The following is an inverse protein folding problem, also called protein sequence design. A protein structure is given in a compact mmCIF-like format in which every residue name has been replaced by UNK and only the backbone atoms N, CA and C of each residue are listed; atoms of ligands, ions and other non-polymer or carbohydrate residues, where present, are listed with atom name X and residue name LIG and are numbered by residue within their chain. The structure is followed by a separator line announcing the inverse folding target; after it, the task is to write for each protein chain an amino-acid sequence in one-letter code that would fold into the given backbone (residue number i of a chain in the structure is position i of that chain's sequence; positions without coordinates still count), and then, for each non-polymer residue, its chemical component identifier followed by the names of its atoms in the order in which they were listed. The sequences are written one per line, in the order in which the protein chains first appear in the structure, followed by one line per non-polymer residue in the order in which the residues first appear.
data_IF_458385208802
#
_entry.id   IF_458385208802
#
_cell.length_a   1.000
_cell.length_b   1.000
_cell.length_c   1.000
_cell.angle_alpha   90.00
_cell.angle_beta   90.00
_cell.angle_gamma   90.00
#
_symmetry.space_group_name_H-M   'P 1'
#
loop_
_entity.id
_entity.type
_entity.pdbx_description
1 polymer ?
#
# COMPACT_ATOMS: atom_id res chain seq x y z
N UNK A 1 15.14 14.37 9.87
CA UNK A 1 16.03 13.27 9.14
C UNK A 1 17.05 13.95 8.57
N UNK A 2 16.91 14.76 7.91
CA UNK A 2 18.11 15.55 6.90
C UNK A 2 19.23 15.80 7.67
N UNK A 3 18.88 16.65 9.08
CA UNK A 3 19.73 16.99 9.72
C UNK A 3 20.66 15.74 10.33
N UNK A 4 20.04 14.71 10.75
CA UNK A 4 20.98 13.59 11.29
C UNK A 4 22.13 12.94 10.22
N UNK A 5 21.39 13.26 9.29
CA UNK A 5 21.77 12.49 7.76
C UNK A 5 23.33 13.45 7.39
N UNK A 6 23.14 14.62 7.72
CA UNK A 6 24.53 16.02 7.20
C UNK A 6 25.00 15.60 8.35
N UNK A 7 24.90 15.73 9.65
CA UNK A 7 25.76 15.15 10.80
C UNK A 7 26.48 14.04 10.62
N UNK A 8 26.11 12.80 10.40
CA UNK A 8 26.53 11.29 9.83
C UNK A 8 27.42 11.24 8.66
N UNK A 9 27.29 12.25 7.50
CA UNK A 9 28.30 12.71 6.67
C UNK A 9 29.46 13.31 7.38
N UNK A 10 28.92 14.79 7.93
CA UNK A 10 29.98 14.91 8.76
C UNK A 10 30.79 14.07 9.49
N UNK A 11 30.63 13.20 10.53
CA UNK A 11 31.06 12.45 11.11
C UNK A 11 32.27 11.35 10.67
N UNK A 12 31.33 11.05 9.35
CA UNK A 12 32.56 10.24 8.43
C UNK A 12 33.71 11.08 7.38
N UNK A 13 33.31 12.65 7.75
CA UNK A 13 34.93 13.09 7.30
C UNK A 13 34.29 13.98 5.98
N UNK A 14 33.10 14.27 5.35
CA UNK A 14 32.25 14.80 4.70
C UNK A 14 32.38 16.51 5.27
N UNK A 15 33.54 17.17 4.42
CA UNK A 15 33.41 18.28 4.58
C UNK A 15 33.30 19.78 3.52
N UNK A 16 32.10 19.34 2.45
CA UNK A 16 31.74 20.06 1.46
C UNK A 16 30.23 20.80 1.53
N UNK A 17 30.40 21.77 1.14
CA UNK A 17 29.62 22.83 2.22
C UNK A 17 27.85 22.00 1.14
N UNK A 18 26.45 21.56 2.19
CA UNK A 18 25.76 21.05 1.93
C UNK A 18 23.78 22.10 1.60
N UNK A 19 23.58 21.96 0.54
CA UNK A 19 22.55 22.92 0.61
C UNK A 19 20.96 22.02 0.95
N UNK A 20 20.23 22.12 1.82
CA UNK A 20 18.74 21.76 1.85
C UNK A 20 17.80 22.79 0.99
N UNK A 21 17.44 22.26 0.28
CA UNK A 21 16.32 22.81 -0.42
C UNK A 21 14.82 21.97 -0.24
N UNK A 22 14.22 22.59 0.78
CA UNK A 22 12.70 22.56 1.16
C UNK A 22 11.45 23.34 1.05
N UNK A 23 11.00 22.14 -0.05
CA UNK A 23 9.66 22.95 -0.72
C UNK A 23 8.74 22.12 -0.73
N UNK A 24 8.61 21.70 0.43
CA UNK A 24 7.18 21.28 1.57
C UNK A 24 6.66 22.60 1.98
N UNK A 25 5.14 22.47 1.92
CA UNK A 25 4.32 23.51 2.17
C UNK A 25 4.49 24.46 3.73
N UNK A 26 4.84 23.62 4.44
CA UNK A 26 5.05 23.60 6.04
C UNK A 26 6.35 24.40 6.05
N UNK A 27 6.92 25.17 6.84
CA UNK A 27 7.96 26.19 7.43
C UNK A 27 9.35 24.73 7.52
N UNK A 28 10.17 24.68 7.01
CA UNK A 28 11.14 23.92 7.36
C UNK A 28 12.07 24.10 8.73
N UNK A 29 11.70 25.05 9.74
CA UNK A 29 12.07 25.52 10.45
C UNK A 29 12.89 24.24 11.42
N UNK A 30 12.50 23.50 11.89
CA UNK A 30 13.25 22.32 12.59
C UNK A 30 15.34 22.55 11.91
N UNK A 31 15.00 22.16 10.48
CA UNK A 31 16.14 22.21 9.62
C UNK A 31 16.99 23.34 9.77
N UNK A 32 16.09 24.53 9.74
CA UNK A 32 17.06 25.43 9.56
C UNK A 32 17.28 25.93 10.99
N UNK A 33 16.73 25.70 12.30
CA UNK A 33 16.79 25.49 13.92
C UNK A 33 18.08 24.94 14.26
N UNK A 34 18.16 23.77 13.52
CA UNK A 34 19.75 22.75 14.01
C UNK A 34 21.10 23.48 13.16
N UNK A 35 20.56 23.83 11.83
CA UNK A 35 21.90 24.52 11.14
C UNK A 35 22.10 25.83 11.51
N UNK A 36 21.52 26.84 12.62
CA UNK A 36 21.21 27.90 12.52
C UNK A 36 23.01 29.20 12.55
N UNK A 37 23.57 28.19 12.95
CA UNK A 37 25.06 28.75 13.75
C UNK A 37 25.95 27.75 12.65
N UNK A 38 25.80 26.91 11.56
CA UNK A 38 26.56 26.56 10.83
C UNK A 38 26.42 26.97 9.04
N UNK A 39 27.50 27.40 9.11
CA UNK A 39 27.91 28.31 7.74
C UNK A 39 28.01 27.45 6.23
N UNK A 40 28.24 26.02 6.72
CA UNK A 40 28.45 25.27 5.95
C UNK A 40 27.27 24.02 5.25
N UNK A 41 25.87 24.54 5.97
CA UNK A 41 25.11 24.19 5.68
C UNK A 41 24.12 25.58 5.45
N UNK A 42 23.38 25.43 4.37
CA UNK A 42 22.55 26.38 4.07
C UNK A 42 20.76 25.82 3.94
N UNK A 43 19.62 26.38 4.41
CA UNK A 43 18.95 26.44 4.55
C UNK A 43 17.95 26.84 3.57
N UNK A 44 17.35 26.55 2.66
CA UNK A 44 16.17 27.20 1.46
C UNK A 44 14.87 26.80 1.98
N UNK A 45 13.90 27.74 1.97
CA UNK A 45 12.29 27.07 1.78
C UNK A 45 11.33 28.37 1.96
N UNK A 46 10.23 27.78 0.34
CA UNK A 46 9.19 28.67 0.04
C UNK A 46 8.43 27.42 1.14
N UNK A 47 7.56 28.13 1.55
CA UNK A 47 6.57 27.91 2.48
C UNK A 47 5.10 28.42 2.52
N UNK A 48 3.66 28.52 3.47
CA UNK A 48 2.49 28.71 3.49
C UNK A 48 3.19 29.83 4.48
N UNK A 49 3.36 29.63 6.04
CA UNK A 49 3.60 30.62 7.09
C UNK A 49 4.87 30.11 8.07
N UNK A 50 5.52 30.89 8.29
CA UNK A 50 6.54 30.57 9.38
C UNK A 50 6.37 29.94 10.69
N UNK A 51 7.49 29.23 11.61
CA UNK A 51 6.70 27.74 12.43
C UNK A 51 8.14 28.68 13.27
N UNK A 52 8.55 29.88 13.38
CA UNK A 52 9.11 30.56 14.72
C UNK A 52 10.55 31.49 13.76
N UNK A 53 10.91 32.00 14.58
CA UNK A 53 11.59 33.27 14.49
C UNK A 53 13.21 33.59 14.14
N UNK A 54 14.04 31.75 14.01
CA UNK A 54 15.04 31.39 14.27
C UNK A 54 15.40 32.04 12.99
N UNK A 55 16.68 32.97 13.37
CA UNK A 55 17.63 33.37 12.65
C UNK A 55 18.71 32.28 12.42
N UNK A 56 19.19 32.06 10.90
CA UNK A 56 20.43 31.32 10.52
C UNK A 56 21.23 31.70 10.10
N UNK A 57 22.62 31.80 9.85
CA UNK A 57 23.77 32.20 9.39
C UNK A 57 23.59 32.23 7.69
N UNK A 58 23.26 30.75 7.14
CA UNK A 58 23.23 30.45 6.24
C UNK A 58 21.47 30.08 5.49
N UNK A 59 20.66 30.86 5.52
CA UNK A 59 19.12 30.49 5.04
C UNK A 59 18.54 31.79 4.41
N UNK A 60 18.00 31.38 3.54
CA UNK A 60 16.37 31.75 2.72
C UNK A 60 15.10 31.79 3.15
N UNK A 61 14.32 32.06 3.71
CA UNK A 61 12.91 31.07 4.63
C UNK A 61 11.73 32.47 3.60
N UNK A 62 11.01 31.98 2.89
CA UNK A 62 9.93 32.54 2.47
C UNK A 62 8.30 32.35 3.04
N UNK A 63 8.00 33.55 3.35
CA UNK A 63 6.36 33.12 3.61
C UNK A 63 5.68 33.74 2.56
N UNK A 64 5.01 32.74 2.07
CA UNK A 64 4.15 33.12 0.79
C UNK A 64 2.89 33.47 1.07
N UNK A 65 2.01 33.12 2.26
CA UNK A 65 0.64 33.23 2.75
C UNK A 65 0.09 31.97 2.25
N UNK A 66 -1.46 32.51 2.33
CA UNK A 66 -2.34 31.10 1.67
C UNK A 66 -2.69 31.39 0.18
N UNK A 67 -3.55 31.05 -0.32
CA UNK A 67 -3.97 30.82 -1.83
C UNK A 67 -2.86 31.27 -2.64
N UNK A 68 -2.00 30.60 -2.47
CA UNK A 68 -1.18 30.64 -3.57
C UNK A 68 -0.99 29.71 -4.99
N UNK A 69 -0.68 30.86 -5.76
CA UNK A 69 -1.09 30.48 -7.59
C UNK A 69 0.19 29.57 -7.73
N UNK A 70 0.02 28.77 -8.83
CA UNK A 70 1.22 28.47 -10.02
C UNK A 70 2.53 29.35 -9.99
N UNK A 71 1.61 30.50 -10.63
CA UNK A 71 3.18 31.43 -11.36
C UNK A 71 3.14 32.13 -10.21
N UNK A 72 2.71 32.62 -9.32
CA UNK A 72 3.37 33.07 -8.02
C UNK A 72 4.32 32.15 -7.48
N UNK A 73 3.71 30.94 -6.97
CA UNK A 73 5.39 30.11 -6.67
C UNK A 73 6.09 29.97 -7.20
N UNK A 74 5.71 29.48 -8.41
CA UNK A 74 6.92 29.43 -9.46
C UNK A 74 8.17 30.57 -9.53
N UNK A 75 7.51 31.43 -9.83
CA UNK A 75 8.16 33.09 -10.09
C UNK A 75 9.38 33.15 -8.92
N UNK A 76 8.59 33.25 -7.22
CA UNK A 76 9.34 32.99 -6.37
C UNK A 76 10.47 32.30 -6.36
N UNK A 77 10.27 31.01 -6.65
CA UNK A 77 11.60 30.57 -6.93
C UNK A 77 12.34 30.30 -7.75
N UNK A 78 11.63 30.90 -9.32
CA UNK A 78 12.79 31.30 -10.04
C UNK A 78 13.71 32.13 -9.77
N UNK A 79 12.88 33.48 -9.05
CA UNK A 79 14.26 34.41 -8.79
C UNK A 79 14.72 34.42 -7.45
N UNK A 80 14.29 33.68 -6.41
CA UNK A 80 15.37 33.37 -5.04
C UNK A 80 16.04 32.24 -5.09
N UNK A 81 16.11 31.35 -6.02
CA UNK A 81 16.73 29.66 -5.72
C UNK A 81 18.08 29.68 -6.28
N UNK A 82 18.08 30.64 -7.85
CA UNK A 82 19.30 30.18 -8.51
C UNK A 82 20.22 31.60 -7.36
N UNK A 83 20.32 32.26 -7.36
CA UNK A 83 20.75 33.52 -6.77
C UNK A 83 22.03 32.06 -5.48
N UNK A 84 20.93 31.75 -4.75
CA UNK A 84 21.55 30.31 -3.76
C UNK A 84 22.59 29.63 -4.39
N UNK A 85 22.01 29.06 -5.47
CA UNK A 85 22.92 27.92 -5.90
C UNK A 85 24.53 28.85 -6.15
N UNK A 86 24.43 30.27 -7.26
CA UNK A 86 25.67 30.88 -7.54
C UNK A 86 26.50 31.67 -6.68
N UNK A 87 25.63 31.62 -5.27
CA UNK A 87 26.48 32.20 -3.88
C UNK A 87 27.33 30.86 -3.32
N UNK A 88 26.75 30.46 -2.66
CA UNK A 88 26.83 29.11 -2.07
C UNK A 88 27.10 27.89 -2.32
N UNK A 89 27.12 27.71 -3.94
CA UNK A 89 28.34 26.98 -4.76
C UNK A 89 28.15 25.17 -3.67
N UNK A 90 27.08 24.95 -3.66
CA UNK A 90 27.12 23.36 -2.55
C UNK A 90 27.55 22.40 -3.14
N UNK A 91 28.32 21.59 -2.83
CA UNK A 91 28.86 19.91 -3.35
C UNK A 91 28.20 19.04 -2.68
N UNK A 92 26.96 19.42 -1.87
CA UNK A 92 25.90 18.44 -2.01
C UNK A 92 24.64 19.22 -2.04
N UNK A 93 23.36 18.52 -2.61
CA UNK A 93 21.60 19.28 -2.47
C UNK A 93 21.18 17.92 -1.98
N UNK A 94 20.10 18.59 -0.94
CA UNK A 94 19.40 17.78 -0.65
C UNK A 94 18.14 18.52 -0.39
N UNK A 95 17.12 18.05 -1.63
CA UNK A 95 16.27 18.20 -2.32
C UNK A 95 14.99 17.51 -1.29
N UNK A 96 14.17 18.14 -0.27
CA UNK A 96 12.44 17.81 -0.14
C UNK A 96 11.33 18.15 -0.98
N UNK A 97 11.09 17.23 -1.94
CA UNK A 97 10.24 17.46 -3.09
C UNK A 97 9.13 17.67 -2.17
N UNK A 98 8.14 17.61 -1.32
CA UNK A 98 6.57 18.16 -0.69
C UNK A 98 5.39 17.95 -1.69
N UNK A 99 4.70 17.52 -1.50
CA UNK A 99 3.48 17.54 -2.42
C UNK A 99 2.41 17.91 -1.81
N UNK A 100 2.33 18.17 -0.18
CA UNK A 100 1.13 19.16 0.25
C UNK A 100 0.93 20.67 -0.02
N UNK A 101 1.68 21.35 -0.96
CA UNK A 101 1.17 22.13 -1.98
C UNK A 101 0.19 22.36 -2.80
N UNK A 102 0.03 20.70 -3.27
CA UNK A 102 -1.09 20.44 -3.85
C UNK A 102 -2.55 20.54 -3.92
N UNK A 103 -3.18 20.54 -4.73
CA UNK A 103 -4.53 21.25 -4.45
C UNK A 103 -5.32 20.11 -4.30
N UNK A 104 -4.89 19.02 -4.47
CA UNK A 104 -5.63 17.97 -3.97
C UNK A 104 -5.03 17.04 -2.74
N UNK A 105 -3.59 18.03 -1.95
CA UNK A 105 -3.99 17.82 -0.42
C UNK A 105 -4.95 18.73 0.62
N UNK A 106 -5.02 17.44 1.79
CA UNK A 106 -6.08 17.61 2.76
C UNK A 106 -5.58 18.78 4.21
N UNK A 107 -4.22 18.68 4.16
CA UNK A 107 -4.21 19.89 5.13
C UNK A 107 -3.22 21.42 4.46
N UNK A 108 -2.95 21.07 3.46
CA UNK A 108 -2.29 22.28 2.76
C UNK A 108 -3.88 23.07 2.62
N UNK A 109 -3.56 24.74 2.41
CA UNK A 109 -4.17 25.65 1.81
C UNK A 109 -4.00 26.31 0.63
N UNK A 110 -2.49 25.66 -0.12
CA UNK A 110 -2.52 25.44 -1.77
C UNK A 110 -3.28 25.56 -2.72
N UNK A 111 -3.19 25.81 -3.71
CA UNK A 111 -3.86 25.15 -4.86
C UNK A 111 -2.76 24.33 -6.24
N UNK A 112 -1.63 24.07 -6.11
CA UNK A 112 -0.36 23.87 -6.98
C UNK A 112 -0.83 22.71 -7.46
N UNK A 113 -0.92 23.47 -9.22
CA UNK A 113 -1.30 22.48 -9.93
C UNK A 113 -0.45 20.92 -10.47
N UNK A 114 -0.11 19.74 -10.59
CA UNK A 114 0.36 18.75 -10.77
C UNK A 114 1.19 19.12 -12.18
N UNK A 115 0.96 20.27 -12.81
CA UNK A 115 2.26 20.68 -13.67
C UNK A 115 3.34 21.50 -13.06
N UNK A 116 2.53 22.59 -12.15
CA UNK A 116 3.27 23.56 -11.43
C UNK A 116 4.62 22.80 -10.73
N UNK A 117 4.02 21.69 -9.76
CA UNK A 117 4.85 20.82 -8.63
C UNK A 117 5.82 20.12 -9.75
N UNK A 118 5.54 19.15 -10.97
CA UNK A 118 6.44 19.01 -12.18
C UNK A 118 8.01 19.89 -12.60
N UNK A 119 6.93 21.28 -12.52
CA UNK A 119 7.97 22.36 -13.18
C UNK A 119 8.89 22.67 -11.72
N UNK A 120 8.26 22.90 -10.69
CA UNK A 120 9.21 23.00 -9.74
C UNK A 120 10.39 22.07 -9.63
N UNK A 121 10.10 21.05 -9.79
CA UNK A 121 11.13 20.06 -9.70
C UNK A 121 12.41 19.40 -10.48
N UNK A 122 11.93 20.15 -12.02
CA UNK A 122 12.63 20.33 -12.94
C UNK A 122 13.50 21.66 -12.66
N UNK A 123 13.64 22.56 -12.04
CA UNK A 123 14.26 23.45 -12.22
C UNK A 123 14.85 23.12 -10.80
N UNK A 124 14.36 22.58 -10.00
CA UNK A 124 15.46 22.26 -8.99
C UNK A 124 16.19 21.07 -9.08
N UNK A 125 16.21 20.49 -9.78
CA UNK A 125 17.09 19.44 -10.51
C UNK A 125 17.40 19.85 -11.42
N UNK A 126 17.37 20.91 -12.45
CA UNK A 126 18.03 21.56 -13.56
C UNK A 126 19.25 22.34 -12.83
N UNK A 127 18.85 23.10 -11.66
CA UNK A 127 20.12 24.23 -10.69
C UNK A 127 21.02 23.12 -9.91
N UNK A 128 21.03 22.04 -9.61
CA UNK A 128 21.06 20.95 -8.97
C UNK A 128 22.56 20.40 -9.49
N UNK A 129 21.83 20.02 -11.14
CA UNK A 129 22.37 19.12 -11.94
C UNK A 129 22.26 19.92 -13.37
N UNK A 130 23.37 20.67 -13.47
CA UNK A 130 23.76 21.61 -14.92
C UNK A 130 24.50 20.91 -15.94
N UNK A 131 24.44 20.55 -17.13
CA UNK A 131 25.03 20.02 -18.09
C UNK A 131 26.60 20.56 -17.97
N UNK A 132 27.07 18.74 -17.70
CA UNK A 132 28.62 19.39 -17.75
C UNK A 132 29.29 19.32 -16.35
N UNK A 133 28.15 19.49 -15.30
CA UNK A 133 28.30 19.60 -13.66
C UNK A 133 27.65 19.38 -12.86
N UNK A 134 26.94 17.51 -12.64
CA UNK A 134 26.08 17.42 -11.57
C UNK A 134 27.11 17.41 -10.18
N UNK A 135 26.14 18.23 -9.22
CA UNK A 135 26.40 18.22 -8.34
C UNK A 135 25.44 16.76 -7.69
N UNK A 136 26.04 15.96 -6.24
CA UNK A 136 25.54 14.81 -5.40
C UNK A 136 24.20 15.49 -5.27
N UNK A 137 22.80 15.16 -5.74
CA UNK A 137 22.12 15.49 -5.03
C UNK A 137 21.29 14.17 -4.23
N UNK A 138 20.50 14.33 -3.38
CA UNK A 138 19.59 13.38 -2.67
C UNK A 138 18.39 14.15 -2.62
N UNK A 139 17.17 13.34 -3.17
CA UNK A 139 15.65 13.37 -3.08
C UNK A 139 15.12 13.20 -2.17
N UNK A 140 14.31 13.57 -1.04
CA UNK A 140 13.83 13.19 -0.21
C UNK A 140 12.12 13.35 -0.88
N UNK A 141 11.19 12.58 -0.28
CA UNK A 141 9.64 12.97 0.08
C UNK A 141 9.54 13.34 1.45
N UNK A 142 8.56 14.37 1.47
CA UNK A 142 8.61 14.93 2.37
C UNK A 142 6.58 14.97 2.57
N UNK A 143 5.69 15.91 2.98
CA UNK A 143 4.47 16.28 2.83
C UNK A 143 3.97 15.59 1.55
N UNK A 144 2.65 15.30 1.78
CA UNK A 144 1.75 15.08 0.85
C UNK A 144 0.63 13.72 1.27
N UNK A 145 -0.44 14.72 2.08
CA UNK A 145 -1.61 13.93 2.24
C UNK A 145 -2.78 13.50 1.43
N UNK A 146 -2.85 14.12 0.50
CA UNK A 146 -4.22 14.04 -0.73
C UNK A 146 -3.64 12.83 -1.01
N UNK A 147 -5.01 12.14 -1.42
CA UNK A 147 -5.29 10.57 -1.34
C UNK A 147 -4.30 10.70 -3.32
N UNK A 148 -3.99 10.85 -3.70
CA UNK A 148 -3.02 11.24 -4.75
C UNK A 148 -1.99 11.29 -4.72
N UNK A 149 -1.37 12.04 -3.77
CA UNK A 149 -0.15 12.92 -3.41
C UNK A 149 1.11 12.06 -3.84
N UNK A 150 1.15 10.65 -4.39
CA UNK A 150 2.05 9.40 -4.79
C UNK A 150 2.28 10.02 -6.45
N UNK A 151 1.02 10.20 -6.93
CA UNK A 151 1.17 10.20 -8.28
C UNK A 151 2.11 12.11 -8.83
N UNK A 152 2.28 13.07 -7.80
CA UNK A 152 3.06 14.20 -8.45
C UNK A 152 4.59 13.34 -8.11
N UNK A 153 4.87 12.74 -6.76
CA UNK A 153 5.79 12.08 -7.05
C UNK A 153 6.41 11.21 -8.25
N UNK A 154 5.18 10.20 -8.49
CA UNK A 154 5.53 9.36 -9.66
C UNK A 154 5.64 10.21 -10.81
N UNK A 155 5.26 11.45 -11.32
CA UNK A 155 5.63 12.23 -12.47
C UNK A 155 6.89 12.70 -12.37
N UNK A 156 7.54 13.17 -11.48
CA UNK A 156 8.53 13.96 -11.19
C UNK A 156 9.70 12.80 -11.35
N UNK A 157 9.76 11.48 -10.46
CA UNK A 157 10.47 10.02 -10.51
C UNK A 157 10.76 9.71 -12.31
N UNK A 158 9.54 9.55 -12.98
CA UNK A 158 9.21 9.48 -14.32
C UNK A 158 10.24 10.38 -15.53
N UNK A 159 9.85 11.46 -14.77
CA UNK A 159 10.70 12.49 -15.95
C UNK A 159 12.35 12.54 -15.15
N UNK A 160 12.35 11.64 -14.30
CA UNK A 160 14.01 12.20 -13.98
C UNK A 160 14.59 11.05 -14.66
N UNK A 161 13.70 9.71 -14.79
CA UNK A 161 14.24 8.11 -15.50
C UNK A 161 14.60 8.88 -16.56
N UNK A 162 13.79 9.02 -17.34
CA UNK A 162 12.61 9.10 -18.64
C UNK A 162 13.51 10.74 -20.30
N UNK A 163 13.70 11.47 -18.99
CA UNK A 163 13.88 12.51 -19.53
C UNK A 163 12.39 13.12 -20.75
N UNK A 164 11.59 12.68 -20.20
CA UNK A 164 9.93 12.95 -21.02
C UNK A 164 8.93 13.10 -19.65
N UNK A 165 8.26 14.07 -20.04
CA UNK A 165 7.13 14.02 -19.40
C UNK A 165 5.73 12.77 -19.54
N UNK A 166 5.45 12.01 -18.27
CA UNK A 166 4.69 10.79 -18.02
C UNK A 166 3.83 11.21 -16.92
N UNK A 167 2.67 10.98 -17.37
CA UNK A 167 1.85 10.76 -16.68
C UNK A 167 1.84 9.34 -15.87
N UNK A 168 1.57 9.23 -14.88
CA UNK A 168 1.84 8.12 -13.81
C UNK A 168 0.43 7.66 -13.90
N UNK A 169 0.73 6.16 -14.33
CA UNK A 169 -0.63 5.94 -14.60
C UNK A 169 -1.59 5.39 -13.06
N UNK A 170 -2.73 5.51 -13.40
CA UNK A 170 -3.90 4.87 -11.80
C UNK A 170 -3.35 3.85 -11.22
N UNK A 171 -3.94 3.37 -10.19
CA UNK A 171 -3.98 2.10 -9.85
C UNK A 171 -3.97 0.88 -10.86
N UNK A 172 -5.44 1.20 -11.72
CA UNK A 172 -5.47 0.23 -12.70
C UNK A 172 -4.49 -0.12 -13.72
N UNK A 173 -3.42 0.76 -13.76
CA UNK A 173 -2.26 0.68 -14.38
C UNK A 173 -0.83 0.13 -13.58
N UNK A 174 -0.82 0.31 -12.16
CA UNK A 174 -0.15 -0.96 -11.64
C UNK A 174 -0.49 -2.42 -11.76
N UNK A 175 -1.80 -2.53 -12.10
CA UNK A 175 -2.45 -3.89 -12.35
C UNK A 175 -2.02 -3.51 -13.88
N UNK A 176 -1.58 -2.86 -15.07
CA UNK A 176 -1.23 -2.73 -16.45
C UNK A 176 0.31 -3.21 -16.36
N UNK A 177 0.88 -2.76 -15.74
CA UNK A 177 2.35 -2.72 -15.75
C UNK A 177 2.92 -4.01 -14.81
N UNK A 178 2.32 -4.89 -13.95
CA UNK A 178 2.03 -6.11 -13.86
C UNK A 178 1.42 -6.75 -14.88
N UNK A 179 0.85 -6.33 -15.85
CA UNK A 179 0.27 -7.01 -17.26
C UNK A 179 1.48 -7.34 -18.34
N UNK A 180 2.21 -5.68 -18.21
CA UNK A 180 3.41 -5.55 -18.90
C UNK A 180 4.77 -6.58 -18.54
N UNK A 181 4.75 -6.77 -17.22
CA UNK A 181 5.73 -7.34 -16.49
C UNK A 181 5.55 -9.22 -16.92
N UNK A 182 4.48 -9.35 -17.19
CA UNK A 182 3.93 -10.30 -17.29
C UNK A 182 3.64 -10.90 -18.75
N UNK A 183 3.58 -10.03 -19.80
CA UNK A 183 3.50 -9.88 -21.00
C UNK A 183 4.99 -10.05 -21.40
N UNK A 184 5.94 -9.73 -20.65
CA UNK A 184 7.71 -10.42 -21.00
C UNK A 184 7.93 -11.61 -20.44
N UNK A 185 6.49 -12.36 -19.41
CA UNK A 185 7.30 -13.48 -19.36
C UNK A 185 6.76 -14.48 -19.99
N UNK A 186 5.83 -14.17 -20.75
CA UNK A 186 5.20 -14.22 -22.37
C UNK A 186 6.40 -15.05 -23.35
N UNK A 187 7.06 -13.76 -23.47
CA UNK A 187 8.20 -13.55 -24.68
C UNK A 187 9.42 -14.47 -24.13
N UNK A 188 9.59 -14.30 -22.63
CA UNK A 188 10.87 -15.72 -21.86
C UNK A 188 10.15 -17.20 -21.65
N UNK A 189 8.98 -17.34 -22.20
CA UNK A 189 8.80 -18.50 -21.97
C UNK A 189 8.48 -19.15 -23.23
N UNK A 190 8.35 -17.80 -24.66
CA UNK A 190 8.78 -18.53 -25.80
C UNK A 190 9.80 -18.54 -26.68
N UNK A 191 10.71 -18.03 -26.01
CA UNK A 191 12.14 -18.14 -26.32
C UNK A 191 13.07 -18.72 -25.39
N UNK A 192 13.60 -19.56 -25.91
CA UNK A 192 14.88 -20.44 -25.24
C UNK A 192 14.62 -21.77 -23.97
N UNK A 193 14.50 -22.75 -25.06
CA UNK A 193 14.60 -24.26 -24.09
C UNK A 193 16.29 -24.04 -23.92
N UNK A 194 16.58 -23.32 -23.82
CA UNK A 194 18.33 -23.80 -23.64
C UNK A 194 18.80 -22.52 -22.32
N UNK A 195 18.50 -22.37 -21.01
CA UNK A 195 19.31 -22.01 -20.33
C UNK A 195 19.23 -22.52 -19.01
N UNK A 196 20.72 -23.46 -18.73
CA UNK A 196 20.89 -24.19 -17.56
C UNK A 196 20.35 -23.85 -16.21
N UNK A 197 20.11 -24.44 -15.44
CA UNK A 197 20.03 -23.97 -13.86
C UNK A 197 19.75 -26.11 -13.55
N UNK A 198 20.16 -26.07 -12.34
CA UNK A 198 20.53 -27.25 -12.01
C UNK A 198 19.32 -27.81 -11.84
N UNK A 199 19.22 -29.49 -12.03
CA UNK A 199 18.37 -30.20 -11.71
C UNK A 199 18.32 -30.53 -10.66
N UNK A 200 17.15 -30.67 -9.94
CA UNK A 200 16.91 -31.38 -8.64
C UNK A 200 16.73 -32.80 -8.62
N UNK A 201 16.81 -33.54 -7.50
CA UNK A 201 16.05 -35.24 -7.73
C UNK A 201 14.84 -35.09 -8.57
N UNK A 202 14.06 -34.38 -7.83
CA UNK A 202 12.60 -34.05 -8.44
C UNK A 202 12.47 -33.61 -9.48
N UNK A 203 13.36 -33.26 -10.01
CA UNK A 203 13.30 -33.04 -12.04
C UNK A 203 13.43 -34.21 -12.52
N UNK A 204 13.72 -35.20 -12.08
CA UNK A 204 13.88 -36.45 -12.75
C UNK A 204 12.96 -37.27 -12.83
N UNK A 205 12.04 -36.81 -12.18
CA UNK A 205 10.82 -37.69 -11.81
C UNK A 205 10.22 -37.68 -13.16
N UNK A 206 9.75 -36.74 -13.77
CA UNK A 206 9.08 -36.57 -15.25
C UNK A 206 9.94 -37.38 -16.63
N UNK A 207 11.49 -37.96 -15.99
CA UNK A 207 11.98 -38.29 -17.19
C UNK A 207 11.80 -40.50 -17.05
N UNK A 208 11.06 -40.60 -16.15
CA UNK A 208 10.77 -41.56 -15.73
C UNK A 208 9.73 -42.16 -15.92
N UNK A 209 9.15 -43.03 -16.99
CA UNK A 209 8.21 -43.58 -17.82
C UNK A 209 6.88 -44.04 -16.44
N UNK A 210 6.05 -43.23 -15.66
CA UNK A 210 5.23 -43.74 -14.86
C UNK A 210 4.75 -42.99 -13.61
N UNK A 211 5.84 -41.93 -13.36
CA UNK A 211 5.77 -40.74 -12.40
C UNK A 211 4.79 -39.64 -13.33
N UNK A 212 3.11 -39.69 -12.43
CA UNK A 212 2.71 -38.36 -12.89
C UNK A 212 3.21 -37.48 -12.04
N UNK A 213 3.48 -36.03 -13.05
CA UNK A 213 3.59 -34.76 -12.19
C UNK A 213 2.67 -34.24 -11.43
N UNK A 214 2.63 -33.49 -10.17
CA UNK A 214 1.64 -32.78 -9.58
C UNK A 214 1.07 -31.84 -10.30
N UNK A 215 -0.18 -31.59 -9.71
CA UNK A 215 -1.10 -30.41 -10.72
C UNK A 215 -0.55 -29.59 -10.72
N UNK A 216 -1.18 -28.60 -11.44
CA UNK A 216 -1.16 -27.30 -11.88
C UNK A 216 -1.71 -26.79 -10.50
N UNK A 217 -1.28 -25.90 -9.42
CA UNK A 217 -2.01 -24.58 -8.52
C UNK A 217 -3.11 -24.34 -9.33
N UNK A 218 -4.62 -23.96 -8.84
CA UNK A 218 -5.82 -23.55 -9.20
C UNK A 218 -5.56 -24.09 -10.91
N UNK A 219 -5.68 -25.18 -11.03
CA UNK A 219 -5.02 -25.70 -12.49
C UNK A 219 -4.85 -24.86 -13.38
N UNK A 220 -3.69 -23.74 -13.41
CA UNK A 220 -3.55 -22.82 -13.98
C UNK A 220 -1.86 -22.62 -13.79
N UNK A 221 -1.32 -22.45 -12.95
CA UNK A 221 0.18 -22.65 -12.89
C UNK A 221 1.18 -23.64 -12.14
N UNK A 222 1.90 -24.31 -13.16
CA UNK A 222 2.96 -24.86 -12.17
C UNK A 222 3.53 -24.38 -10.91
N UNK A 223 4.51 -25.60 -10.41
CA UNK A 223 4.99 -24.63 -9.10
C UNK A 223 6.02 -23.37 -9.07
N UNK A 224 6.82 -23.87 -10.54
CA UNK A 224 7.80 -22.79 -11.00
C UNK A 224 7.38 -21.36 -11.28
N UNK A 225 5.80 -21.61 -11.79
CA UNK A 225 5.04 -20.63 -12.26
C UNK A 225 4.37 -19.66 -10.94
N UNK A 226 4.66 -19.93 -10.10
CA UNK A 226 3.93 -19.63 -9.13
C UNK A 226 5.10 -18.79 -8.19
N UNK A 227 6.45 -19.30 -7.58
CA UNK A 227 6.68 -19.18 -7.41
C UNK A 227 7.80 -17.69 -8.16
N UNK A 228 7.19 -17.83 -9.72
CA UNK A 228 8.30 -16.86 -10.36
C UNK A 228 7.10 -15.11 -10.30
N UNK A 229 6.44 -15.75 -10.24
CA UNK A 229 4.68 -14.90 -10.16
C UNK A 229 5.06 -14.12 -8.75
N UNK A 230 5.12 -14.81 -7.56
CA UNK A 230 5.32 -14.01 -6.19
C UNK A 230 6.89 -13.40 -6.24
N UNK A 231 7.89 -13.60 -6.85
CA UNK A 231 8.95 -13.11 -6.94
C UNK A 231 8.77 -11.68 -7.59
N UNK A 232 7.86 -12.33 -8.89
CA UNK A 232 8.13 -10.64 -9.79
C UNK A 232 7.07 -9.72 -9.95
N UNK A 233 6.13 -10.22 -8.79
CA UNK A 233 5.06 -9.20 -8.39
C UNK A 233 5.75 -8.24 -7.02
N UNK A 234 6.89 -8.82 -6.64
CA UNK A 234 7.46 -8.34 -5.13
C UNK A 234 6.77 -8.66 -4.19
N UNK A 235 6.15 -9.38 -3.96
CA UNK A 235 5.71 -10.26 -2.58
C UNK A 235 6.72 -11.05 -2.38
N UNK A 236 7.55 -11.39 -2.85
CA UNK A 236 8.54 -12.46 -2.27
C UNK A 236 9.71 -11.35 -1.83
N UNK A 237 10.44 -10.50 -2.63
CA UNK A 237 11.10 -9.27 -2.17
C UNK A 237 10.61 -8.63 -0.71
N UNK A 238 9.35 -8.08 -0.53
CA UNK A 238 8.75 -7.53 0.48
C UNK A 238 9.03 -8.08 1.93
N UNK A 239 8.35 -9.92 1.62
CA UNK A 239 9.10 -10.34 2.61
C UNK A 239 10.55 -10.29 3.26
N UNK A 240 11.26 -9.96 2.35
CA UNK A 240 12.85 -10.27 2.34
C UNK A 240 13.08 -9.10 2.98
N UNK A 241 12.51 -7.28 2.60
CA UNK A 241 12.45 -6.58 3.26
C UNK A 241 12.29 -6.27 4.63
N UNK A 242 11.33 -7.24 5.44
CA UNK A 242 11.53 -7.34 6.54
C UNK A 242 11.52 -8.56 7.21
N UNK A 243 12.80 -8.90 6.38
CA UNK A 243 13.95 -9.67 7.18
C UNK A 243 13.97 -11.37 7.31
N UNK A 244 12.79 -11.56 6.39
CA UNK A 244 12.40 -13.02 5.84
C UNK A 244 13.79 -13.27 4.83
N UNK A 245 14.64 -13.76 5.05
CA UNK A 245 15.89 -13.67 4.05
C UNK A 245 15.65 -14.95 3.35
N UNK A 246 15.46 -16.39 3.77
CA UNK A 246 15.49 -17.26 3.11
C UNK A 246 14.22 -17.86 2.96
N UNK A 247 13.45 -17.91 1.66
CA UNK A 247 11.93 -17.84 1.67
C UNK A 247 11.91 -19.64 1.11
N UNK A 248 10.61 -20.37 1.39
CA UNK A 248 10.71 -21.33 1.00
C UNK A 248 9.10 -21.42 0.25
N UNK A 249 9.05 -21.81 -1.08
CA UNK A 249 7.80 -21.66 -1.29
C UNK A 249 7.65 -23.01 -1.68
N UNK A 250 6.01 -23.46 -1.03
CA UNK A 250 5.52 -25.51 -0.48
C UNK A 250 4.48 -25.04 -1.82
N UNK A 251 3.87 -25.92 -2.41
CA UNK A 251 2.57 -26.16 -2.99
C UNK A 251 1.98 -27.75 -3.26
N UNK A 252 0.93 -27.80 -2.22
CA UNK A 252 0.17 -29.27 -1.86
C UNK A 252 -0.77 -28.99 -3.09
N UNK A 253 -0.63 -29.14 -4.45
CA UNK A 253 -1.67 -29.56 -5.37
C UNK A 253 -2.67 -30.68 -5.34
N UNK A 254 -1.72 -31.93 -4.57
CA UNK A 254 -3.02 -32.66 -3.92
C UNK A 254 -4.10 -33.46 -2.79
N UNK A 255 -3.68 -32.07 -2.29
CA UNK A 255 -4.70 -31.70 -1.07
C UNK A 255 -5.99 -31.54 -1.97
N UNK A 256 -7.20 -32.00 -1.02
CA UNK A 256 -8.83 -31.34 -1.02
C UNK A 256 -8.87 -29.87 -1.81
N UNK A 257 -8.19 -29.24 -1.15
CA UNK A 257 -8.09 -27.83 -1.46
C UNK A 257 -6.35 -27.68 -2.00
N UNK A 258 -6.19 -27.19 -3.22
CA UNK A 258 -5.04 -26.70 -3.64
C UNK A 258 -4.39 -25.54 -2.93
N UNK A 259 -3.14 -26.03 -1.74
CA UNK A 259 -2.77 -24.98 -0.92
C UNK A 259 -1.06 -24.99 -1.15
N UNK A 260 -0.95 -23.43 -0.96
CA UNK A 260 0.34 -22.48 -0.91
C UNK A 260 1.00 -22.21 -0.19
N UNK A 261 2.34 -22.14 -0.20
CA UNK A 261 2.38 -21.84 1.83
C UNK A 261 3.92 -21.44 1.49
N UNK A 262 4.15 -20.12 2.18
CA UNK A 262 5.13 -19.19 2.15
C UNK A 262 6.41 -19.34 3.30
N UNK A 263 7.00 -20.17 3.76
CA UNK A 263 7.85 -20.44 5.23
C UNK A 263 9.12 -19.67 4.82
N UNK A 264 9.80 -19.09 6.08
CA UNK A 264 10.74 -18.95 6.39
C UNK A 264 11.87 -19.72 7.17
N UNK A 265 13.30 -19.92 6.39
CA UNK A 265 14.16 -21.02 6.55
C UNK A 265 15.19 -20.58 7.81
N UNK A 266 15.11 -19.17 8.03
CA UNK A 266 16.27 -18.77 8.65
C UNK A 266 15.64 -18.97 10.24
N UNK A 267 14.89 -19.51 10.49
CA UNK A 267 14.81 -19.86 12.31
C UNK A 267 13.85 -20.87 11.98
N UNK A 268 14.09 -22.21 11.60
CA UNK A 268 12.80 -23.03 11.55
C UNK A 268 11.68 -23.28 10.92
N UNK A 269 11.82 -23.01 9.47
CA UNK A 269 10.67 -23.34 8.97
C UNK A 269 9.15 -22.18 9.33
N UNK A 270 9.26 -20.83 9.76
CA UNK A 270 8.42 -20.20 9.99
C UNK A 270 7.07 -20.11 8.89
N UNK A 271 6.20 -20.65 9.30
CA UNK A 271 5.04 -20.24 8.38
C UNK A 271 4.27 -18.68 7.87
N UNK A 272 4.67 -18.05 7.05
CA UNK A 272 4.12 -16.75 6.64
C UNK A 272 2.68 -16.55 6.05
N UNK A 273 2.53 -17.29 5.48
CA UNK A 273 1.79 -17.35 4.27
C UNK A 273 1.08 -18.55 4.16
N UNK A 274 -0.69 -18.73 4.35
CA UNK A 274 -0.87 -19.77 3.52
C UNK A 274 -2.26 -19.64 2.77
N UNK A 275 -2.46 -20.18 1.44
CA UNK A 275 -3.40 -19.81 1.04
C UNK A 275 -3.95 -21.12 0.44
N UNK A 276 -5.12 -21.11 0.88
CA UNK A 276 -5.95 -22.36 0.17
C UNK A 276 -7.28 -21.70 -0.71
N UNK A 277 -7.11 -22.18 -2.04
CA UNK A 277 -8.04 -21.85 -2.85
C UNK A 277 -8.19 -22.67 -4.48
N UNK A 278 -9.47 -22.44 -4.61
CA UNK A 278 -10.06 -23.41 -6.20
C UNK A 278 -10.52 -22.21 -7.04
N UNK A 279 -10.74 -22.83 -8.46
CA UNK A 279 -11.39 -22.40 -9.54
C UNK A 279 -12.70 -22.82 -8.80
N UNK A 280 -13.80 -21.78 -9.13
CA UNK A 280 -15.34 -22.77 -8.63
C UNK A 280 -15.91 -21.40 -9.80
N UNK A 281 -16.89 -22.23 -10.42
CA UNK A 281 -17.95 -22.33 -11.14
C UNK A 281 -19.55 -21.89 -9.89
N UNK A 282 -19.68 -22.28 -9.17
CA UNK A 282 -20.61 -22.84 -8.21
C UNK A 282 -20.82 -21.08 -6.96
N UNK A 283 -19.48 -20.91 -6.84
CA UNK A 283 -19.08 -19.63 -6.04
C UNK A 283 -19.91 -18.15 -6.48
N UNK A 284 -20.33 -18.38 -7.61
CA UNK A 284 -20.64 -16.91 -7.97
C UNK A 284 -21.10 -17.65 -9.55
N UNK A 285 -23.07 -17.49 -9.75
CA UNK A 285 -23.54 -17.54 -10.60
C UNK A 285 -23.68 -17.26 -11.89
N UNK A 286 -23.14 -18.48 -12.72
CA UNK A 286 -22.66 -17.63 -14.36
C UNK A 286 -21.13 -17.71 -14.65
N UNK A 287 -20.72 -17.38 -13.55
CA UNK A 287 -19.16 -16.87 -13.52
C UNK A 287 -18.31 -17.63 -12.86
N UNK A 288 -16.97 -17.59 -13.40
CA UNK A 288 -15.63 -17.84 -13.08
C UNK A 288 -14.80 -18.21 -12.01
N UNK A 289 -14.46 -17.89 -10.77
CA UNK A 289 -14.04 -17.58 -9.96
C UNK A 289 -12.87 -17.80 -9.30
N UNK A 290 -11.84 -17.26 -8.68
CA UNK A 290 -10.88 -18.33 -7.42
C UNK A 290 -11.67 -17.70 -6.48
N UNK A 291 -12.08 -18.96 -5.65
CA UNK A 291 -12.58 -18.92 -3.99
C UNK A 291 -11.72 -19.57 -3.21
N UNK A 292 -11.48 -18.36 -2.11
CA UNK A 292 -10.38 -18.78 -0.90
C UNK A 292 -10.97 -18.86 -0.09
N UNK A 293 -10.66 -20.12 0.45
CA UNK A 293 -11.49 -20.99 1.72
C UNK A 293 -10.15 -20.34 2.58
N UNK A 294 -9.02 -20.21 2.72
CA UNK A 294 -8.48 -20.04 3.60
C UNK A 294 -7.32 -18.89 2.84
N UNK A 295 -6.87 -18.19 3.84
CA UNK A 295 -5.82 -16.85 3.73
C UNK A 295 -5.16 -16.25 5.10
N UNK A 296 -4.15 -17.01 5.14
CA UNK A 296 -3.09 -16.84 6.37
C UNK A 296 -1.88 -15.71 6.07
N UNK A 297 -1.68 -14.70 6.98
CA UNK A 297 -0.65 -13.87 6.15
C UNK A 297 0.08 -13.35 7.86
N UNK A 298 0.98 -13.95 8.77
CA UNK A 298 1.44 -13.50 9.76
C UNK A 298 2.60 -13.40 9.87
N UNK A 299 3.36 -12.70 11.01
CA UNK A 299 4.74 -12.33 11.16
C UNK A 299 4.72 -13.10 12.42
N UNK A 300 5.45 -13.95 12.52
CA UNK A 300 5.98 -14.94 13.97
C UNK A 300 6.73 -14.20 14.82
N UNK A 301 7.40 -12.90 14.28
CA UNK A 301 8.49 -12.70 14.72
C UNK A 301 7.94 -10.92 14.84
N UNK A 302 6.79 -10.91 15.41
CA UNK A 302 6.20 -9.88 16.02
C UNK A 302 5.10 -9.72 17.18
N UNK A 303 5.56 -9.25 18.56
CA UNK A 303 4.24 -8.90 19.29
C UNK A 303 3.16 -7.99 19.04
N UNK A 304 2.07 -8.25 19.57
CA UNK A 304 1.26 -7.63 19.74
C UNK A 304 1.39 -6.25 20.60
N UNK A 305 0.84 -5.25 20.37
CA UNK A 305 0.62 -3.70 20.36
C UNK A 305 -0.59 -3.36 20.75
N UNK A 306 -0.66 -2.21 21.59
CA UNK A 306 -2.07 -1.35 21.78
C UNK A 306 -2.45 -0.85 20.39
N UNK A 307 -1.40 -0.62 19.63
CA UNK A 307 -1.86 -0.11 18.20
C UNK A 307 -2.12 -1.12 17.05
N UNK A 308 -1.77 -2.34 17.66
CA UNK A 308 -2.15 -3.54 16.87
C UNK A 308 -2.33 -5.04 17.83
N UNK A 309 -3.59 -4.51 18.40
CA UNK A 309 -4.06 -5.49 19.43
C UNK A 309 -4.61 -7.10 18.63
N UNK A 310 -4.59 -7.94 19.03
CA UNK A 310 -5.04 -9.34 18.84
C UNK A 310 -6.07 -9.81 18.29
N UNK A 311 -7.01 -9.97 17.51
CA UNK A 311 -7.48 -10.23 16.75
C UNK A 311 -8.65 -11.79 16.91
N UNK A 312 -9.61 -11.98 17.28
CA UNK A 312 -10.12 -13.23 17.36
C UNK A 312 -9.63 -14.30 16.13
N UNK A 313 -8.68 -15.77 16.24
CA UNK A 313 -8.03 -16.58 15.70
C UNK A 313 -6.85 -15.81 15.35
N UNK A 314 -6.02 -14.82 15.58
CA UNK A 314 -4.95 -14.69 15.19
C UNK A 314 -3.89 -15.46 16.59
N UNK A 315 -2.64 -15.79 16.08
CA UNK A 315 -1.89 -16.16 16.80
C UNK A 315 -0.49 -15.47 16.78
N UNK A 316 -0.36 -14.64 15.39
CA UNK A 316 0.68 -13.52 15.36
C UNK A 316 0.15 -12.55 14.67
N UNK A 317 0.91 -11.14 14.64
CA UNK A 317 0.47 -10.09 14.21
C UNK A 317 0.67 -10.44 12.69
N UNK A 318 -0.10 -9.99 11.68
CA UNK A 318 0.12 -9.74 10.56
C UNK A 318 0.92 -9.30 9.59
N UNK A 319 1.19 -9.76 8.64
CA UNK A 319 2.62 -9.28 7.96
C UNK A 319 2.00 -7.45 7.19
N UNK A 320 0.53 -7.41 6.98
CA UNK A 320 0.31 -6.44 6.03
C UNK A 320 0.79 -6.64 4.71
N UNK A 321 0.47 -7.56 4.46
CA UNK A 321 0.45 -7.84 2.53
C UNK A 321 -0.67 -8.57 2.27
N UNK A 322 -2.07 -8.19 2.74
CA UNK A 322 -2.94 -8.32 2.15
C UNK A 322 -2.93 -7.88 0.31
N UNK A 323 -3.25 -6.78 0.46
CA UNK A 323 -3.39 -6.16 -0.92
C UNK A 323 -2.35 -6.69 -1.67
N UNK A 324 -0.98 -7.05 -1.61
CA UNK A 324 -0.08 -7.59 -2.42
C UNK A 324 -0.57 -9.13 -2.70
N UNK A 325 -0.97 -9.78 -1.76
CA UNK A 325 -1.54 -11.49 -2.25
C UNK A 325 -2.20 -11.09 -2.86
N UNK A 326 -3.66 -10.05 -2.80
CA UNK A 326 -5.44 -10.31 -3.62
C UNK A 326 -4.40 -10.04 -4.66
N UNK A 327 -3.52 -8.76 -4.99
CA UNK A 327 -3.20 -7.93 -6.43
C UNK A 327 -2.30 -9.00 -6.86
N UNK A 328 -1.60 -10.37 -6.64
CA UNK A 328 -1.45 -11.40 -7.22
C UNK A 328 -2.56 -12.38 -7.53
N UNK A 329 -3.79 -12.33 -7.01
CA UNK A 329 -4.79 -13.16 -7.27
C UNK A 329 -6.11 -12.56 -8.70
N UNK A 330 -5.41 -11.27 -8.43
CA UNK A 330 -6.36 -10.70 -9.50
C UNK A 330 -5.27 -10.65 -10.94
N UNK A 331 -3.83 -10.37 -10.75
CA UNK A 331 -3.63 -10.71 -12.24
C UNK A 331 -3.58 -12.17 -12.50
N UNK A 332 -3.75 -13.51 -11.61
CA UNK A 332 -3.95 -14.63 -12.11
C UNK A 332 -5.42 -14.66 -12.95
N UNK A 333 -6.62 -13.94 -12.46
CA UNK A 333 -7.40 -13.92 -13.06
C UNK A 333 -7.50 -14.03 -13.87
N UNK A 334 -6.68 -12.25 -14.37
CA UNK A 334 -6.86 -11.50 -15.17
C UNK A 334 -6.32 -12.03 -16.63
N UNK A 335 -5.21 -13.03 -16.38
CA UNK A 335 -4.54 -13.94 -17.03
C UNK A 335 -5.56 -15.20 -17.65
N UNK A 336 -6.12 -15.92 -16.73
CA UNK A 336 -7.03 -16.63 -17.25
C UNK A 336 -8.17 -16.24 -17.70
N UNK A 337 -8.41 -14.98 -17.81
CA UNK A 337 -10.16 -14.65 -18.39
C UNK A 337 -11.25 -14.85 -16.86
N UNK A 338 -10.57 -14.84 -15.49
CA UNK A 338 -11.99 -15.84 -14.22
C UNK A 338 -12.45 -14.16 -14.28
N UNK A 339 -13.17 -14.32 -13.90
CA UNK A 339 -14.41 -12.70 -13.20
C UNK A 339 -14.26 -12.57 -12.38
N UNK A 340 -13.36 -13.06 -11.13
CA UNK A 340 -12.55 -12.34 -9.81
C UNK A 340 -12.45 -13.43 -8.68
N UNK A 341 -12.13 -12.75 -7.44
CA UNK A 341 -11.97 -13.84 -6.43
C UNK A 341 -13.24 -13.34 -5.64
N UNK A 342 -13.34 -14.56 -5.21
CA UNK A 342 -14.87 -15.13 -4.00
C UNK A 342 -14.07 -15.35 -2.88
N UNK A 343 -14.18 -14.95 -1.59
CA UNK A 343 -13.85 -15.44 -0.30
C UNK A 343 -15.53 -15.33 0.81
N UNK A 344 -15.41 -15.94 1.69
CA UNK A 344 -16.33 -15.92 2.90
C UNK A 344 -15.82 -15.27 4.25
N UNK A 345 -16.61 -13.86 4.39
CA UNK A 345 -15.99 -13.77 6.00
C UNK A 345 -16.77 -13.76 7.20
N UNK A 346 -15.89 -14.95 7.46
CA UNK A 346 -16.42 -15.64 8.49
C UNK A 346 -16.23 -14.63 10.03
N UNK A 347 -15.58 -13.61 9.96
CA UNK A 347 -15.91 -13.16 11.33
C UNK A 347 -15.87 -11.55 10.18
N UNK A 348 -16.40 -10.91 11.61
CA UNK A 348 -16.26 -9.14 11.14
C UNK A 348 -15.27 -8.16 10.53
N UNK A 349 -14.00 -8.54 11.37
CA UNK A 349 -12.84 -7.70 11.31
C UNK A 349 -12.94 -8.40 9.58
N UNK A 350 -12.56 -9.37 9.37
CA UNK A 350 -12.01 -9.60 8.00
C UNK A 350 -13.18 -9.08 6.94
N UNK A 351 -14.69 -8.84 7.34
CA UNK A 351 -15.32 -7.86 6.29
C UNK A 351 -14.86 -6.84 6.20
N UNK A 352 -14.76 -5.86 7.47
CA UNK A 352 -14.37 -4.29 7.35
C UNK A 352 -12.80 -4.45 6.75
N UNK A 353 -12.25 -4.90 6.95
CA UNK A 353 -10.99 -4.89 6.60
C UNK A 353 -10.83 -5.01 4.97
N UNK A 354 -11.64 -5.90 4.26
CA UNK A 354 -11.89 -6.00 3.10
C UNK A 354 -12.76 -5.23 2.40
N UNK A 355 -13.13 -4.49 3.03
CA UNK A 355 -14.74 -3.89 2.09
C UNK A 355 -13.79 -1.84 1.31
N UNK A 356 -12.21 -2.30 1.37
CA UNK A 356 -11.66 -1.18 0.06
C UNK A 356 -11.50 -1.96 -1.22
N UNK A 357 -11.27 -3.42 -1.13
CA UNK A 357 -11.08 -3.72 -2.16
C UNK A 357 -11.79 -4.73 -2.84
N UNK A 358 -13.03 -5.66 -1.84
CA UNK A 358 -13.90 -6.21 -2.10
C UNK A 358 -15.71 -5.79 -1.86
N UNK A 359 -16.61 -6.66 -2.39
CA UNK A 359 -18.27 -6.11 -2.00
C UNK A 359 -18.97 -7.08 -1.32
N UNK A 360 -19.37 -7.15 -1.18
CA UNK A 360 -20.50 -8.28 -0.63
C UNK A 360 -21.32 -8.58 -2.13
N UNK A 361 -21.06 -10.05 -2.10
CA UNK A 361 -22.15 -10.42 -3.19
C UNK A 361 -23.43 -10.08 -3.18
N UNK A 362 -23.79 -10.17 -1.88
CA UNK A 362 -25.87 -9.96 -1.57
C UNK A 362 -25.88 -8.88 -1.02
N UNK A 363 -26.54 -7.81 -1.73
CA UNK A 363 -27.24 -6.48 -1.24
C UNK A 363 -27.82 -6.28 0.32
N UNK A 364 -27.97 -7.46 1.01
CA UNK A 364 -28.48 -7.41 2.42
C UNK A 364 -27.79 -7.66 3.18
N UNK A 365 -26.38 -8.26 3.01
CA UNK A 365 -25.20 -8.26 3.12
C UNK A 365 -24.49 -7.05 4.15
N UNK A 366 -24.46 -6.11 2.67
CA UNK A 366 -23.68 -4.86 2.38
C UNK A 366 -24.50 -4.11 3.17
N UNK A 367 -25.85 -3.96 3.30
CA UNK A 367 -26.97 -3.35 4.33
C UNK A 367 -26.46 -3.46 5.63
N UNK A 368 -26.24 -4.56 5.74
CA UNK A 368 -26.25 -5.43 7.34
C UNK A 368 -24.93 -4.46 7.89
N UNK A 369 -23.98 -4.68 6.84
CA UNK A 369 -22.19 -4.64 6.88
C UNK A 369 -21.93 -2.97 7.40
N UNK A 370 -23.12 -2.40 6.79
CA UNK A 370 -23.03 -0.46 6.64
C UNK A 370 -24.15 -0.02 7.94
N UNK A 371 -24.45 -1.30 8.42
CA UNK A 371 -25.49 -0.83 9.57
C UNK A 371 -24.63 -1.21 10.82
N UNK A 372 -23.99 -2.59 10.59
CA UNK A 372 -22.91 -2.74 11.16
C UNK A 372 -21.88 -1.56 12.15
N UNK A 373 -21.60 -0.95 10.67
CA UNK A 373 -20.45 -0.33 11.15
C UNK A 373 -20.80 1.41 11.65
N UNK A 374 -21.50 1.90 10.98
CA UNK A 374 -22.54 2.91 11.97
C UNK A 374 -22.38 2.80 13.39
N UNK A 375 -23.25 1.70 13.85
CA UNK A 375 -23.34 1.45 14.99
C UNK A 375 -22.13 1.51 16.18
N UNK A 376 -21.35 0.51 15.52
CA UNK A 376 -20.32 0.61 15.87
C UNK A 376 -18.42 1.55 15.49
N UNK A 377 -19.66 3.05 15.13
CA UNK A 377 -18.74 4.03 14.74
C UNK A 377 -17.78 4.38 16.25
N UNK A 378 -16.54 5.03 16.14
CA UNK A 378 -15.61 5.67 17.25
C UNK A 378 -14.90 4.25 18.59
N UNK A 379 -15.24 2.99 17.78
CA UNK A 379 -14.58 2.11 18.41
C UNK A 379 -13.80 1.69 17.23
N UNK A 380 -12.44 1.23 18.12
CA UNK A 380 -11.65 0.41 17.20
C UNK A 380 -12.15 -1.11 17.03
N UNK A 381 -11.07 -1.39 15.82
CA UNK A 381 -11.52 -2.55 14.88
C UNK A 381 -11.55 -3.78 15.94
N UNK A 382 -11.19 -3.96 17.09
CA UNK A 382 -11.09 -5.21 18.22
C UNK A 382 -12.04 -4.90 18.85
N UNK A 383 -12.40 -3.44 18.91
CA UNK A 383 -13.75 -3.48 20.28
C UNK A 383 -15.14 -3.81 19.79
N UNK A 384 -15.13 -3.12 18.22
CA UNK A 384 -16.14 -3.34 17.13
C UNK A 384 -16.05 -5.01 16.80
N UNK A 385 -15.01 -5.07 17.17
CA UNK A 385 -15.45 -7.13 16.62
C UNK A 385 -15.64 -7.75 17.84
N UNK A 386 -15.38 -7.47 19.32
CA UNK A 386 -15.79 -7.85 20.41
C UNK A 386 -17.07 -7.63 20.58
N UNK A 387 -17.34 -6.60 20.42
CA UNK A 387 -19.07 -5.97 20.82
C UNK A 387 -19.92 -6.93 19.53
N UNK A 388 -19.30 -7.29 18.47
CA UNK A 388 -20.45 -8.31 17.73
C UNK A 388 -20.16 -9.39 17.87
N UNK A 389 -19.33 -10.15 18.77
CA UNK A 389 -19.33 -11.22 19.24
C UNK A 389 -19.97 -11.62 20.14
N UNK A 390 -19.61 -10.64 20.98
CA UNK A 390 -20.47 -10.27 22.16
C UNK A 390 -22.02 -10.21 22.24
N UNK A 391 -22.27 -10.49 21.68
CA UNK A 391 -24.05 -10.08 21.04
C UNK A 391 -24.27 -8.10 21.65
N UNK A 392 -23.25 -7.57 21.88
CA UNK A 392 -23.88 -6.23 21.58
C UNK A 392 -24.30 -5.01 20.85
N UNK A 393 -24.33 -5.87 19.78
CA UNK A 393 -25.58 -5.09 18.76
C UNK A 393 -26.76 -5.66 18.44
N UNK A 394 -27.85 -5.13 18.86
CA UNK A 394 -28.79 -5.60 18.95
C UNK A 394 -30.25 -4.69 17.83
N UNK A 395 -31.06 -5.56 17.50
CA UNK A 395 -32.37 -4.99 17.13
C UNK A 395 -33.15 -3.26 17.76
N UNK A 396 -32.97 -2.55 17.38
CA UNK A 396 -33.80 -1.48 18.08
C UNK A 396 -35.01 -1.15 18.63
N UNK A 397 -36.02 -2.51 17.75
CA UNK A 397 -37.41 -2.52 18.42
C UNK A 397 -37.17 -3.62 19.47
N UNK A 398 -36.73 -4.86 19.04
CA UNK A 398 -36.70 -5.86 19.62
C UNK A 398 -36.04 -6.34 20.89
N UNK A 399 -34.61 -5.83 20.63
CA UNK A 399 -33.81 -5.78 21.90
C UNK A 399 -33.06 -7.37 21.51
N UNK A 400 -33.10 -7.87 20.39
CA UNK A 400 -32.55 -9.02 20.55
C UNK A 400 -31.43 -9.81 19.69
N UNK A 401 -30.08 -9.69 20.23
CA UNK A 401 -28.88 -9.89 19.63
C UNK A 401 -29.06 -9.60 18.14
N UNK A 402 -27.91 -9.28 17.63
CA UNK A 402 -27.68 -9.99 15.83
C UNK A 402 -26.56 -9.85 15.77
N UNK A 403 -26.47 -11.83 15.61
CA UNK A 403 -25.71 -12.35 15.48
C UNK A 403 -24.17 -12.43 14.49
N UNK A 404 -23.11 -12.09 14.56
CA UNK A 404 -22.34 -12.24 12.88
C UNK A 404 -22.52 -13.24 12.13
N UNK A 405 -23.23 -13.25 10.85
CA UNK A 405 -23.48 -14.02 9.90
C UNK A 405 -22.43 -13.96 8.91
N UNK A 406 -22.04 -15.12 8.73
CA UNK A 406 -20.45 -14.95 7.19
C UNK A 406 -21.25 -14.14 5.86
N UNK A 407 -20.10 -13.27 5.07
CA UNK A 407 -20.45 -12.61 4.20
C UNK A 407 -20.14 -12.89 3.34
N UNK A 408 -20.59 -13.38 1.86
CA UNK A 408 -19.48 -14.03 0.72
C UNK A 408 -19.42 -12.30 0.21
N UNK A 409 -18.23 -12.47 0.05
CA UNK A 409 -17.16 -11.01 -0.95
C UNK A 409 -16.59 -11.41 -1.89
N UNK A 410 -16.88 -10.99 -2.62
CA UNK A 410 -16.20 -10.86 -4.21
C UNK A 410 -15.35 -9.62 -4.51
N UNK A 411 -14.21 -9.82 -4.96
CA UNK A 411 -13.49 -8.72 -5.81
C UNK A 411 -13.88 -9.12 -6.91
N UNK A 412 -14.40 -7.99 -7.66
CA UNK A 412 -14.44 -8.01 -9.16
C UNK A 412 -13.49 -8.22 -10.02
N UNK A 413 -12.84 -8.58 -11.16
CA UNK A 413 -11.95 -7.83 -11.94
C UNK A 413 -12.32 -8.13 -13.63
N UNK A 414 -13.87 -9.04 -13.74
CA UNK A 414 -13.90 -8.70 -14.85
C UNK A 414 -15.40 -8.00 -14.89
N UNK A 415 -16.08 -6.54 -16.14
CA UNK A 415 -16.96 -5.97 -16.17
C UNK A 415 -18.53 -6.50 -15.35
N UNK A 416 -18.56 -7.43 -16.12
CA UNK A 416 -19.50 -8.89 -15.61
C UNK A 416 -19.78 -8.81 -14.23
N UNK A 417 -18.77 -8.88 -13.04
CA UNK A 417 -18.87 -9.11 -11.78
C UNK A 417 -19.15 -8.01 -11.53
N UNK A 418 -18.33 -7.11 -12.07
CA UNK A 418 -18.41 -5.35 -11.39
C UNK A 418 -19.47 -5.09 -11.61
N UNK A 419 -20.37 -5.17 -12.46
CA UNK A 419 -21.85 -4.68 -12.58
C UNK A 419 -23.10 -5.77 -11.42
N UNK A 420 -22.68 -6.84 -11.26
CA UNK A 420 -23.04 -7.60 -10.60
C UNK A 420 -23.46 -6.79 -8.87
N UNK A 421 -22.29 -6.28 -8.38
CA UNK A 421 -21.96 -5.43 -7.08
C UNK A 421 -21.76 -4.14 -6.83
N UNK A 422 -21.90 -3.40 -7.88
CA UNK A 422 -21.84 -2.04 -7.97
C UNK A 422 -23.24 -1.25 -9.12
N UNK A 423 -22.91 -0.06 -8.89
CA UNK A 423 -24.49 0.49 -9.84
C UNK A 423 -25.40 1.12 -9.28
N UNK A 424 -26.52 1.24 -9.83
CA UNK A 424 -27.57 2.25 -9.21
C UNK A 424 -28.73 0.77 -8.73
N UNK A 425 -28.95 0.00 -9.63
CA UNK A 425 -29.84 -0.90 -9.13
C UNK A 425 -28.78 -2.20 -7.82
N UNK A 426 -27.85 -2.24 -7.85
CA UNK A 426 -27.31 -3.12 -6.20
C UNK A 426 -27.37 -1.76 -5.42
N UNK A 427 -27.29 -0.53 -5.25
CA UNK A 427 -27.21 0.06 -4.43
C UNK A 427 -29.05 0.40 -3.92
N UNK A 428 -29.76 0.64 -5.17
CA UNK A 428 -31.46 0.54 -4.54
C UNK A 428 -31.37 -1.00 -3.44
N UNK A 429 -31.04 -1.87 -4.34
CA UNK A 429 -31.62 -3.37 -3.28
C UNK A 429 -30.98 -3.24 -1.86
N UNK A 430 -29.79 -2.84 -1.70
CA UNK A 430 -29.02 -2.22 -0.75
C UNK A 430 -30.13 -1.18 0.09
N UNK A 431 -30.41 -0.29 -0.33
CA UNK A 431 -31.12 0.71 0.73
C UNK A 431 -32.63 0.22 0.89
N UNK A 432 -33.38 -0.52 0.08
CA UNK A 432 -34.16 -1.86 0.59
C UNK A 432 -34.10 -2.61 1.52
N UNK A 433 -33.20 -3.15 1.62
CA UNK A 433 -32.83 -3.94 2.37
C UNK A 433 -31.74 -3.53 3.65
N UNK A 434 -31.76 -2.37 3.70
CA UNK A 434 -31.18 -1.31 4.79
C UNK A 434 -32.23 -1.14 6.09
N UNK A 435 -33.62 -0.95 5.47
CA UNK A 435 -34.48 -0.79 6.55
C UNK A 435 -35.11 -2.16 7.39
N UNK A 436 -34.49 -3.15 7.57
CA UNK A 436 -34.59 -4.30 8.70
C UNK A 436 -33.24 -4.42 9.50
N UNK A 437 -32.43 -3.36 9.42
CA UNK A 437 -31.46 -3.36 10.13
C UNK A 437 -31.50 -1.80 10.71
N UNK A 438 -32.30 -1.81 11.59
CA UNK A 438 -32.46 -0.77 12.60
C UNK A 438 -31.60 -1.13 13.89
N UNK A 439 -30.75 -1.01 14.17
CA UNK A 439 -29.55 -1.46 15.05
C UNK A 439 -29.44 -0.47 16.20
N UNK A 440 -28.98 -1.22 17.14
CA UNK A 440 -28.50 0.04 18.60
C UNK A 440 -26.91 -0.66 18.69
N UNK A 441 -26.25 -0.38 19.97
CA UNK A 441 -25.77 -0.53 20.63
C UNK A 441 -25.78 -0.76 22.50
N UNK A 442 -26.08 -2.23 22.64
CA UNK A 442 -26.13 -2.02 23.81
C UNK A 442 -25.04 -1.58 25.06
N UNK A 443 -25.03 -1.06 25.83
CA UNK A 443 -23.98 -0.93 27.28
C UNK A 443 -23.28 -2.56 27.67
N UNK A 444 -22.42 -2.82 27.53
CA UNK A 444 -22.15 -3.92 28.99
C UNK A 444 -22.83 -3.60 30.22
N UNK A 445 -23.38 -5.05 30.73
CA UNK A 445 -23.53 -4.56 32.07
C UNK A 445 -22.59 -4.82 33.13
N UNK A 446 -22.16 -4.04 33.72
CA UNK A 446 -20.86 -4.18 34.69
C UNK A 446 -21.47 -5.40 35.24
N UNK A 447 -20.62 -6.77 34.88
CA UNK A 447 -20.28 -7.90 36.20
C UNK A 447 -19.38 -7.18 37.54
N UNK A 448 -20.20 -7.20 38.59
CA UNK A 448 -19.72 -6.75 39.73
C UNK A 448 -18.61 -8.15 40.16
N UNK A 449 -17.49 -7.38 40.14
CA UNK A 449 -16.38 -8.24 40.47
C UNK A 449 -17.22 -9.08 42.00
N UNK A 450 -17.18 -10.52 42.28
CA UNK A 450 -17.48 -11.09 43.29
C UNK A 450 -15.96 -10.54 44.23
N UNK A 451 -16.69 -9.86 45.31
CA UNK A 451 -15.88 -9.11 46.76
C UNK A 451 -14.36 -10.63 47.12
N UNK A 452 -13.31 -10.23 46.80
CA UNK A 452 -12.00 -10.55 47.08
C UNK A 452 -12.22 -11.31 48.45
N UNK A 453 -12.18 -12.50 48.61
CA UNK A 453 -11.84 -13.38 49.78
C UNK A 453 -10.62 -14.00 49.82
#
# INVERSE_FOLDING_TARGET
DVAVAVARLRARGYAERVLVVDLDLHDGNGTRAIFAADPTVYTYSIHNEHWGETEAVASTAIALGADVSDARFLDALRETLPPVFSSFQPGLVVYLAGTDGSADDVLGNWRLSADALLERDRLVTALARPAGQPRPTIVLLAGGYGPRAWLHTARYLLWLASGRELEPLEEELLLARKRRLIEALRVAEGTDDSLAFSLTEEDLTGLVPGVSAPPPFLDLLPRHGVELLLERSGFLPQLRARGFRTLRVELDALAATPTLRVLAEDAGAELLVELRAVRSRHAVAGMEVVSIEWLLLQNPRQAFSERRPRLPGQQHPGLGLLRDIMGVLVVLCEIHGLDGIHFVAGQYHVAVQSQRVARPLHPADEARLRALAAVLEGLSLAEATAAVADGLVVHARSGDPVPWTPIALVLPVSTRLRALVSGPEYEAAVAAASVRFALRRRERESVAAPPAR
#
